data_IF_735343509795
#
_entry.id   IF_735343509795
#
_cell.length_a   1.000
_cell.length_b   1.000
_cell.length_c   1.000
_cell.angle_alpha   90.00
_cell.angle_beta   90.00
_cell.angle_gamma   90.00
#
_symmetry.space_group_name_H-M   'P 1'
#
loop_
_entity.id
_entity.type
_entity.pdbx_description
1 polymer ?
#
# COMPACT_ATOMS: atom_id res chain seq x y z
N UNK A 1 12.79 19.48 9.25
CA UNK A 1 12.49 20.81 9.74
C UNK A 1 10.83 20.18 9.81
N UNK A 2 10.24 20.20 11.12
CA UNK A 2 9.17 20.47 11.43
C UNK A 2 8.52 21.29 10.79
N UNK A 3 6.95 21.58 11.30
CA UNK A 3 5.85 22.95 11.16
C UNK A 3 6.39 23.80 11.56
N UNK A 4 7.33 23.42 12.98
CA UNK A 4 7.54 24.20 14.21
C UNK A 4 8.47 24.61 14.31
N UNK A 5 9.26 23.74 13.88
CA UNK A 5 11.27 23.64 14.69
C UNK A 5 12.22 23.31 13.32
N UNK A 6 13.32 23.33 13.22
CA UNK A 6 14.28 22.54 13.13
C UNK A 6 14.82 21.59 14.12
N UNK A 7 14.88 19.94 13.56
CA UNK A 7 15.33 19.46 14.57
C UNK A 7 17.16 18.57 14.15
N UNK A 8 18.24 19.14 14.96
CA UNK A 8 19.42 18.75 14.09
C UNK A 8 19.49 17.40 14.74
N UNK A 9 20.31 16.00 13.59
CA UNK A 9 19.51 14.71 14.26
C UNK A 9 21.54 14.06 13.22
N UNK A 10 22.20 12.93 14.50
CA UNK A 10 23.10 12.38 13.94
C UNK A 10 22.70 11.40 12.45
N UNK A 11 21.32 10.82 12.76
CA UNK A 11 20.89 9.74 11.95
C UNK A 11 19.43 9.81 12.37
N UNK A 12 18.74 9.32 10.80
CA UNK A 12 17.24 9.09 10.82
C UNK A 12 17.04 7.93 10.22
N UNK A 13 15.92 7.83 10.98
CA UNK A 13 15.20 6.01 10.45
C UNK A 13 13.36 6.43 10.10
N UNK A 14 13.70 6.39 8.73
CA UNK A 14 12.18 6.45 7.79
C UNK A 14 11.33 5.31 8.38
N UNK A 15 10.52 5.55 9.02
CA UNK A 15 9.36 4.09 9.37
C UNK A 15 8.01 4.40 9.11
N UNK A 16 7.80 5.61 8.08
CA UNK A 16 6.21 5.84 8.14
C UNK A 16 5.30 5.24 7.36
N UNK A 17 5.77 4.07 7.09
CA UNK A 17 4.90 3.35 6.16
C UNK A 17 4.70 3.69 4.43
N UNK A 18 3.63 3.34 4.52
CA UNK A 18 3.19 3.71 3.02
C UNK A 18 1.50 3.97 3.37
N UNK A 19 1.34 5.25 2.69
CA UNK A 19 0.03 6.42 3.43
C UNK A 19 -1.48 5.91 2.04
N UNK A 20 -2.25 5.02 3.61
CA UNK A 20 -3.37 4.40 2.47
C UNK A 20 -4.20 5.29 1.51
N UNK A 21 -4.10 5.64 0.76
CA UNK A 21 -4.65 6.37 -0.61
C UNK A 21 -6.42 5.68 -0.75
N UNK A 22 -7.17 6.28 0.16
CA UNK A 22 -8.90 5.72 0.36
C UNK A 22 -9.41 6.64 -1.13
N UNK A 23 -9.93 6.36 -2.12
CA UNK A 23 -10.57 6.69 -3.12
C UNK A 23 -11.80 7.63 -2.51
N UNK A 24 -12.46 8.35 -3.05
CA UNK A 24 -13.43 9.18 -2.59
C UNK A 24 -14.83 8.35 -3.13
N UNK A 25 -15.23 7.13 -2.50
CA UNK A 25 -15.72 6.15 -2.82
C UNK A 25 -17.51 5.68 -1.81
N UNK A 26 -18.31 6.48 -2.11
CA UNK A 26 -19.56 6.63 -1.24
C UNK A 26 -19.85 5.19 -0.63
N UNK A 27 -20.02 5.22 1.11
CA UNK A 27 -20.22 4.06 1.73
C UNK A 27 -18.36 3.14 1.79
N UNK A 28 -17.65 3.59 1.48
CA UNK A 28 -16.71 2.38 1.41
C UNK A 28 -16.20 2.17 2.98
N UNK A 29 -16.23 3.19 3.86
CA UNK A 29 -15.91 3.33 5.68
C UNK A 29 -17.20 1.73 5.92
N UNK A 30 -18.26 2.46 5.53
CA UNK A 30 -19.09 1.30 6.08
C UNK A 30 -18.95 -0.16 5.95
N UNK A 31 -18.38 -0.69 4.64
CA UNK A 31 -17.69 -1.97 4.77
C UNK A 31 -16.24 -2.29 5.16
N UNK A 32 -15.78 -1.59 5.27
CA UNK A 32 -14.26 -1.75 5.75
C UNK A 32 -14.32 -2.65 6.88
N UNK A 33 -13.67 -3.97 6.67
CA UNK A 33 -13.42 -4.81 7.61
C UNK A 33 -15.13 -6.15 7.17
N UNK A 34 -15.98 -5.25 6.45
CA UNK A 34 -17.15 -6.36 6.24
C UNK A 34 -17.20 -6.19 4.66
N UNK A 35 -16.51 -7.20 4.24
CA UNK A 35 -15.78 -7.44 2.83
C UNK A 35 -14.81 -6.49 1.83
N UNK A 36 -14.71 -4.84 2.35
CA UNK A 36 -13.57 -4.36 2.23
C UNK A 36 -12.32 -4.42 3.02
N UNK A 37 -11.46 -4.91 2.06
CA UNK A 37 -10.19 -4.70 2.45
C UNK A 37 -9.05 -4.00 2.15
N UNK A 38 -7.67 -4.15 2.63
CA UNK A 38 -6.61 -3.18 2.05
C UNK A 38 -5.52 -4.24 1.76
N UNK A 39 -5.49 -5.51 1.89
CA UNK A 39 -4.54 -6.56 2.75
C UNK A 39 -4.94 -7.72 1.76
N UNK A 40 -4.07 -8.02 0.51
CA UNK A 40 -4.83 -9.37 0.21
C UNK A 40 -3.92 -10.36 0.69
N UNK A 41 -2.91 -10.31 1.18
CA UNK A 41 -2.16 -11.80 1.85
C UNK A 41 -3.38 -12.17 3.38
N UNK A 42 -3.40 -10.76 3.54
CA UNK A 42 -4.14 -10.84 5.22
C UNK A 42 -5.45 -11.55 4.64
N UNK A 43 -6.23 -10.93 3.96
CA UNK A 43 -8.04 -11.43 3.68
C UNK A 43 -8.05 -12.18 2.35
N UNK A 44 -7.02 -12.13 1.40
CA UNK A 44 -7.68 -12.84 0.62
C UNK A 44 -8.49 -14.63 0.23
N UNK A 45 -7.73 -15.31 1.52
CA UNK A 45 -8.12 -16.39 1.64
C UNK A 45 -9.23 -16.54 2.30
N UNK A 46 -10.15 -15.92 2.94
CA UNK A 46 -11.69 -15.66 2.74
C UNK A 46 -12.07 -15.31 2.16
N UNK A 47 -11.82 -14.72 0.74
CA UNK A 47 -12.69 -14.98 -0.47
C UNK A 47 -12.31 -15.91 -1.20
N UNK A 48 -11.97 -17.40 -1.26
CA UNK A 48 -11.53 -18.28 -1.62
C UNK A 48 -12.94 -19.05 -2.25
N UNK A 49 -12.96 -19.04 -3.84
CA UNK A 49 -14.48 -19.44 -4.11
C UNK A 49 -15.54 -18.14 -4.37
N UNK A 50 -15.13 -16.88 -4.56
CA UNK A 50 -16.04 -16.60 -4.60
C UNK A 50 -15.52 -14.98 -5.92
N UNK A 51 -16.42 -14.18 -6.29
CA UNK A 51 -16.11 -13.21 -7.01
C UNK A 51 -15.06 -11.84 -6.70
N UNK A 52 -14.29 -10.99 -6.67
CA UNK A 52 -13.54 -9.93 -5.96
C UNK A 52 -13.07 -8.83 -6.48
N UNK A 53 -13.16 -7.62 -6.47
CA UNK A 53 -12.59 -6.81 -7.71
C UNK A 53 -11.27 -6.04 -6.74
N UNK A 54 -10.37 -5.87 -7.37
CA UNK A 54 -9.33 -5.18 -6.75
C UNK A 54 -9.68 -3.78 -7.24
N UNK A 55 -9.28 -2.49 -6.04
CA UNK A 55 -9.51 -1.13 -7.29
C UNK A 55 -8.26 -0.51 -6.79
N UNK A 56 -7.60 0.10 -8.13
CA UNK A 56 -6.46 0.70 -8.18
C UNK A 56 -5.86 0.58 -9.66
N UNK A 57 -5.37 1.88 -9.86
CA UNK A 57 -4.75 1.77 -11.53
C UNK A 57 -3.11 1.73 -11.57
N UNK A 58 -2.29 1.52 -10.32
CA UNK A 58 -0.67 1.37 -10.48
C UNK A 58 -0.14 0.14 -9.96
N UNK A 59 0.80 0.14 -9.96
CA UNK A 59 1.92 -1.28 -9.79
C UNK A 59 1.36 -1.80 -8.19
N UNK A 60 0.80 -1.27 -7.20
CA UNK A 60 0.63 -1.65 -6.39
C UNK A 60 -0.92 -2.73 -6.40
N UNK A 61 -2.22 -1.86 -7.18
CA UNK A 61 -3.34 -2.97 -7.61
C UNK A 61 -2.40 -4.01 -8.06
N UNK A 62 -1.73 -3.73 -9.84
CA UNK A 62 -1.28 -5.03 -10.22
C UNK A 62 -0.46 -5.68 -9.19
N UNK A 63 0.31 -5.82 -8.46
CA UNK A 63 1.07 -6.63 -7.59
C UNK A 63 -0.23 -7.65 -6.43
N UNK A 64 -1.20 -6.93 -6.07
CA UNK A 64 -2.57 -7.66 -5.38
C UNK A 64 -2.96 -8.41 -5.88
N UNK A 65 -3.95 -7.96 -7.11
CA UNK A 65 -4.09 -8.57 -8.21
C UNK A 65 -3.61 -10.04 -8.58
N UNK A 66 -1.84 -9.74 -8.21
CA UNK A 66 -1.39 -11.35 -8.88
C UNK A 66 -1.04 -12.14 -7.53
N UNK A 67 -1.11 -11.53 -6.19
CA UNK A 67 -1.58 -12.25 -5.11
C UNK A 67 -2.58 -12.91 -4.88
N UNK A 68 -3.67 -12.22 -5.11
CA UNK A 68 -5.28 -12.47 -4.95
C UNK A 68 -5.39 -13.63 -6.67
N UNK A 69 -4.77 -13.34 -7.73
CA UNK A 69 -5.10 -14.31 -8.27
C UNK A 69 -4.41 -16.01 -8.27
N UNK A 70 -3.61 -15.91 -7.20
CA UNK A 70 -3.28 -17.38 -7.05
C UNK A 70 -3.83 -17.91 -6.30
N UNK A 71 -4.79 -17.39 -5.33
CA UNK A 71 -6.24 -17.93 -4.46
C UNK A 71 -7.22 -18.15 -4.63
N UNK A 72 -7.78 -16.90 -6.10
CA UNK A 72 -8.78 -16.69 -6.48
C UNK A 72 -9.00 -16.77 -8.05
N UNK A 73 -10.33 -17.74 -8.58
CA UNK A 73 -10.11 -17.56 -9.61
C UNK A 73 -10.80 -16.13 -10.63
N UNK A 74 -12.13 -15.79 -9.99
CA UNK A 74 -12.32 -14.66 -10.32
C UNK A 74 -12.36 -12.95 -9.64
N UNK A 75 -11.68 -12.43 -10.49
CA UNK A 75 -10.70 -11.52 -10.04
C UNK A 75 -10.59 -10.53 -11.09
N UNK A 76 -11.22 -9.28 -10.67
CA UNK A 76 -11.42 -8.07 -11.71
C UNK A 76 -10.64 -7.04 -11.13
N UNK A 77 -9.97 -6.07 -11.76
CA UNK A 77 -9.56 -4.92 -11.61
C UNK A 77 -10.12 -4.13 -11.86
N UNK A 78 -10.28 -2.58 -11.06
CA UNK A 78 -11.51 -1.97 -11.35
C UNK A 78 -10.48 -0.63 -11.03
N UNK A 79 -10.39 0.68 -11.85
CA UNK A 79 -9.39 2.09 -12.20
C UNK A 79 -9.88 2.52 -11.56
N UNK A 80 -11.57 2.72 -11.31
CA UNK A 80 -12.38 3.89 -10.46
C UNK A 80 -11.86 5.24 -11.71
N UNK A 81 -12.11 4.79 -12.90
CA UNK A 81 -12.13 6.16 -13.70
C UNK A 81 -10.39 6.35 -14.23
N UNK A 82 -9.70 6.03 -13.58
CA UNK A 82 -8.00 6.65 -13.73
C UNK A 82 -7.61 5.53 -15.09
N UNK A 83 -6.76 6.03 -15.90
CA UNK A 83 -5.93 5.38 -16.80
C UNK A 83 -5.46 4.25 -16.05
N UNK A 84 -5.50 2.97 -16.96
CA UNK A 84 -4.07 2.17 -15.76
C UNK A 84 -2.58 2.33 -16.12
N UNK A 85 -1.90 2.30 -15.51
CA UNK A 85 -0.61 2.11 -15.64
C UNK A 85 0.34 0.58 -16.03
N UNK A 86 -0.53 -0.55 -16.36
CA UNK A 86 -0.23 -1.63 -16.15
C UNK A 86 -1.09 -2.08 -17.23
N UNK A 87 -0.75 -3.37 -18.07
CA UNK A 87 -1.04 -3.81 -19.11
C UNK A 87 -2.20 -5.41 -19.22
N UNK A 88 -2.45 -5.33 -17.74
CA UNK A 88 -3.88 -6.40 -17.21
C UNK A 88 -5.11 -5.86 -17.87
N UNK A 89 -5.80 -6.78 -18.39
CA UNK A 89 -7.43 -6.44 -18.34
C UNK A 89 -8.02 -5.62 -16.88
N UNK A 90 -8.86 -5.00 -17.14
CA UNK A 90 -9.59 -3.47 -16.07
C UNK A 90 -10.87 -2.95 -16.51
N UNK A 91 -11.60 -3.05 -15.93
CA UNK A 91 -12.72 -2.09 -15.93
C UNK A 91 -12.22 -0.67 -15.54
N UNK A 92 -12.54 -0.20 -16.30
CA UNK A 92 -12.20 1.78 -16.44
C UNK A 92 -13.49 2.62 -15.76
N UNK A 93 -14.24 1.64 -15.62
CA UNK A 93 -15.36 2.83 -15.13
C UNK A 93 -15.43 3.57 -14.20
N UNK A 94 -15.76 4.69 -13.51
CA UNK A 94 -16.05 5.01 -12.62
C UNK A 94 -16.66 4.58 -11.54
N UNK A 95 -16.36 4.57 -10.13
CA UNK A 95 -17.02 4.26 -9.48
C UNK A 95 -17.98 5.10 -8.34
N UNK A 96 -19.58 4.85 -8.21
CA UNK A 96 -19.72 6.16 -7.19
C UNK A 96 -20.27 5.78 -5.86
N UNK A 97 -20.39 4.29 -5.92
CA UNK A 97 -20.73 3.51 -4.21
C UNK A 97 -21.00 2.20 -4.36
N UNK A 98 -20.22 1.79 -3.14
CA UNK A 98 -20.48 0.09 -2.68
C UNK A 98 -22.07 0.12 -1.99
N UNK A 99 -22.52 -0.96 -2.08
CA UNK A 99 -23.80 -1.23 -1.25
C UNK A 99 -24.11 -2.75 -1.26
N UNK A 100 -24.35 -2.86 0.15
CA UNK A 100 -25.05 -4.32 0.41
C UNK A 100 -25.61 -4.03 1.77
N UNK A 101 -25.77 -5.25 2.54
CA UNK A 101 -26.17 -5.61 3.83
C UNK A 101 -25.25 -5.43 4.60
N UNK A 102 -25.24 -6.55 5.54
CA UNK A 102 -24.08 -6.99 6.76
C UNK A 102 -22.76 -6.71 5.70
N UNK A 103 -22.58 -6.94 4.72
CA UNK A 103 -21.49 -7.02 4.14
C UNK A 103 -21.20 -6.42 2.62
N UNK A 104 -20.29 -6.06 1.75
CA UNK A 104 -20.21 -5.32 0.59
C UNK A 104 -21.09 -6.57 -0.19
N UNK A 105 -22.20 -6.11 -1.38
CA UNK A 105 -22.46 -7.34 -2.34
C UNK A 105 -22.19 -6.65 -3.64
N UNK A 106 -22.49 -5.25 -3.97
CA UNK A 106 -22.78 -4.57 -5.13
C UNK A 106 -21.21 -3.37 -5.11
N UNK A 107 -21.09 -3.19 -6.25
CA UNK A 107 -20.25 -1.91 -6.95
C UNK A 107 -21.31 -1.30 -7.59
N UNK A 108 -21.18 -0.04 -7.44
CA UNK A 108 -22.60 0.82 -8.17
C UNK A 108 -21.45 1.83 -9.11
N UNK A 109 -21.48 2.02 -10.18
CA UNK A 109 -20.67 2.76 -10.98
C UNK A 109 -21.45 4.60 -11.57
N UNK A 110 -20.93 5.23 -11.83
CA UNK A 110 -21.26 6.44 -12.37
C UNK A 110 -22.08 6.64 -13.14
N UNK A 111 -22.54 5.58 -14.02
CA UNK A 111 -23.13 5.34 -15.50
C UNK A 111 -24.38 4.69 -14.75
N UNK A 112 -24.79 4.19 -13.43
CA UNK A 112 -25.56 3.28 -12.97
C UNK A 112 -25.98 2.24 -12.85
N UNK A 113 -24.68 1.10 -13.78
CA UNK A 113 -24.41 0.04 -13.98
C UNK A 113 -24.09 -0.74 -12.91
N UNK A 114 -24.41 -1.77 -12.07
CA UNK A 114 -24.42 -2.30 -11.07
C UNK A 114 -23.71 -3.60 -11.27
N UNK A 115 -22.68 -4.49 -10.41
CA UNK A 115 -21.82 -4.98 -10.45
C UNK A 115 -22.12 -6.07 -9.21
N UNK A 116 -21.93 -7.22 -8.94
CA UNK A 116 -21.85 -7.60 -7.90
C UNK A 116 -20.23 -8.12 -7.84
N UNK A 117 -19.93 -8.13 -6.35
CA UNK A 117 -18.56 -8.49 -5.91
C UNK A 117 -18.81 -9.17 -4.33
N UNK A 118 -18.08 -10.20 -4.05
CA UNK A 118 -18.65 -11.01 -2.50
C UNK A 118 -17.34 -9.72 -1.56
N UNK A 119 -16.32 -9.69 -2.31
CA UNK A 119 -15.25 -8.72 -1.62
C UNK A 119 -14.56 -7.64 -2.44
N UNK A 120 -13.94 -6.75 -1.99
CA UNK A 120 -13.20 -5.49 -2.45
C UNK A 120 -11.53 -5.15 -2.12
N UNK A 121 -10.80 -4.97 -2.29
CA UNK A 121 -9.23 -4.72 -2.47
C UNK A 121 -9.05 -3.45 -2.80
N UNK A 122 -8.82 -2.63 -1.64
CA UNK A 122 -8.54 -1.03 -2.34
C UNK A 122 -7.05 -1.53 -2.20
N UNK A 123 -6.37 -1.00 -3.72
CA UNK A 123 -4.91 -1.05 -3.95
C UNK A 123 -4.36 0.25 -4.18
N UNK A 124 -5.44 1.44 -3.89
CA UNK A 124 -4.65 2.36 -4.68
C UNK A 124 -3.35 3.43 -3.99
N UNK A 125 -2.91 3.68 -4.72
CA UNK A 125 -1.05 3.69 -4.65
C UNK A 125 -0.76 4.91 -3.52
N UNK A 126 0.79 4.75 -3.05
CA UNK A 126 1.02 5.33 -1.95
C UNK A 126 1.89 6.70 -2.04
N UNK A 127 1.48 7.56 -1.31
CA UNK A 127 2.46 8.94 -1.53
C UNK A 127 3.81 9.06 -0.36
N UNK A 128 3.40 9.04 0.96
CA UNK A 128 4.01 8.82 2.05
C UNK A 128 5.93 8.93 1.64
N UNK A 129 6.27 7.74 2.46
CA UNK A 129 7.54 7.30 1.95
C UNK A 129 7.99 8.04 0.96
N UNK A 130 7.69 7.52 -0.14
CA UNK A 130 8.51 7.54 -1.95
C UNK A 130 8.23 9.14 -1.91
N UNK A 131 7.29 11.01 -1.38
CA UNK A 131 7.89 11.82 -1.59
C UNK A 131 9.05 12.48 -0.98
N UNK A 132 9.03 11.71 0.39
CA UNK A 132 10.13 12.07 1.18
C UNK A 132 11.44 11.62 0.70
N UNK A 133 11.59 10.70 0.40
CA UNK A 133 12.35 10.08 -0.50
C UNK A 133 13.02 10.85 -1.79
N UNK A 134 12.12 11.20 -2.45
CA UNK A 134 12.71 12.41 -3.35
C UNK A 134 13.18 13.35 -2.83
N UNK A 135 12.64 13.68 -1.93
CA UNK A 135 12.65 15.23 -1.44
C UNK A 135 14.31 14.93 -0.86
N UNK A 136 14.94 14.05 -0.47
CA UNK A 136 16.51 13.34 0.57
C UNK A 136 16.78 13.14 -0.33
N UNK A 137 16.78 12.58 -1.98
CA UNK A 137 17.52 12.27 -2.98
C UNK A 137 18.32 10.36 -2.48
N UNK A 138 17.37 9.99 -2.09
CA UNK A 138 17.17 8.40 -1.55
C UNK A 138 17.35 7.40 -2.88
N UNK A 139 17.45 6.70 -2.99
CA UNK A 139 17.22 5.67 -4.16
C UNK A 139 15.51 4.81 -4.04
N UNK A 140 15.31 4.85 -4.92
CA UNK A 140 14.12 3.61 -4.85
C UNK A 140 13.61 3.23 -5.67
N UNK A 141 12.78 1.78 -5.35
CA UNK A 141 12.74 0.94 -6.73
C UNK A 141 11.07 0.83 -6.18
N UNK A 142 10.32 1.19 -7.79
CA UNK A 142 8.83 2.00 -7.38
C UNK A 142 8.88 2.79 -6.48
N UNK A 143 7.86 3.01 -5.75
CA UNK A 143 7.15 3.74 -4.22
C UNK A 143 8.23 3.00 -3.20
N UNK A 144 8.97 2.11 -3.26
CA UNK A 144 9.89 1.76 -2.19
C UNK A 144 11.33 2.27 -1.86
N UNK A 145 11.18 2.51 -0.70
CA UNK A 145 12.58 3.48 -0.54
C UNK A 145 13.98 2.17 -0.52
N UNK A 146 14.61 1.88 -1.69
CA UNK A 146 16.06 0.67 -1.65
C UNK A 146 16.90 0.89 -0.07
N UNK A 147 17.18 -0.06 0.24
CA UNK A 147 18.12 -0.49 1.24
C UNK A 147 18.71 -1.56 1.53
N UNK A 148 20.11 -1.71 1.86
CA UNK A 148 20.69 -3.49 1.94
C UNK A 148 20.19 -4.25 3.15
N UNK A 149 21.07 -4.91 3.52
CA UNK A 149 20.46 -5.86 4.60
C UNK A 149 20.21 -5.16 6.07
N UNK A 150 20.99 -4.33 6.28
CA UNK A 150 21.13 -3.40 7.75
C UNK A 150 20.68 -2.12 7.66
N UNK A 151 19.38 -2.53 6.68
CA UNK A 151 18.29 -0.94 6.53
C UNK A 151 18.80 0.08 6.03
N UNK A 152 20.31 0.42 5.67
CA UNK A 152 20.68 1.54 5.56
C UNK A 152 20.19 1.83 4.11
N UNK A 153 20.12 3.36 3.85
CA UNK A 153 20.05 3.72 2.05
C UNK A 153 21.22 4.04 1.75
N UNK A 154 21.14 4.72 0.37
CA UNK A 154 22.52 5.28 -0.22
C UNK A 154 23.20 6.80 0.44
N UNK A 155 22.41 7.44 1.59
CA UNK A 155 22.94 7.92 2.09
C UNK A 155 23.01 7.56 3.37
N UNK A 156 24.79 8.24 3.96
CA UNK A 156 25.17 7.50 5.53
C UNK A 156 23.91 8.13 6.33
N UNK A 157 24.15 7.52 7.62
CA UNK A 157 22.84 7.84 8.43
C UNK A 157 21.42 8.04 8.04
N UNK A 158 20.98 7.89 7.33
CA UNK A 158 19.64 7.63 7.18
C UNK A 158 19.11 6.47 6.94
N UNK A 159 18.45 5.82 7.31
CA UNK A 159 18.10 3.95 7.57
C UNK A 159 15.80 4.30 6.92
N UNK A 160 15.89 3.04 6.29
CA UNK A 160 14.03 2.73 6.23
C UNK A 160 13.52 1.46 7.02
N UNK A 161 12.68 1.36 7.46
CA UNK A 161 12.25 0.26 7.33
C UNK A 161 10.83 0.07 7.46
N UNK A 162 10.32 -0.99 7.83
CA UNK A 162 8.71 -1.55 7.65
C UNK A 162 8.21 -1.18 6.11
N UNK A 163 7.18 -1.14 5.74
CA UNK A 163 6.32 -0.78 5.16
C UNK A 163 6.68 -0.09 4.17
N UNK A 164 7.34 0.79 4.20
CA UNK A 164 8.18 1.92 3.13
C UNK A 164 9.64 1.23 2.49
N UNK A 165 9.59 0.13 2.68
CA UNK A 165 11.07 -0.56 1.82
C UNK A 165 10.32 -1.87 1.29
N UNK A 166 11.31 -2.72 0.62
CA UNK A 166 10.84 -3.55 -0.31
C UNK A 166 10.53 -4.96 0.67
N UNK A 167 9.76 -5.60 0.22
CA UNK A 167 9.28 -6.78 1.20
C UNK A 167 7.93 -7.24 1.45
N UNK A 168 7.39 -8.34 2.48
CA UNK A 168 6.36 -8.28 2.92
C UNK A 168 5.38 -6.96 3.57
N UNK A 169 4.24 -6.86 3.47
CA UNK A 169 3.67 -5.68 4.86
C UNK A 169 2.79 -6.60 6.21
N UNK A 170 3.92 -7.18 6.44
CA UNK A 170 3.57 -7.22 7.75
C UNK A 170 3.99 -7.41 9.29
N UNK A 171 3.45 -6.79 10.07
CA UNK A 171 4.05 -6.70 11.36
C UNK A 171 5.48 -7.18 12.02
N UNK A 172 5.32 -8.09 11.82
CA UNK A 172 6.61 -9.00 12.50
C UNK A 172 7.57 -8.38 11.19
N UNK A 173 7.56 -8.51 10.16
CA UNK A 173 8.59 -7.93 9.01
C UNK A 173 8.88 -6.28 9.62
N UNK A 174 7.93 -5.51 9.47
CA UNK A 174 7.96 -3.96 10.11
C UNK A 174 8.75 -3.95 11.77
N UNK A 175 8.80 -5.10 12.50
CA UNK A 175 9.37 -4.93 13.60
C UNK A 175 10.52 -5.39 13.93
N UNK A 176 11.43 -6.67 13.04
CA UNK A 176 12.16 -6.75 13.03
C UNK A 176 13.19 -5.71 11.89
N UNK A 177 12.68 -5.48 10.97
CA UNK A 177 12.85 -3.93 9.96
C UNK A 177 13.67 -3.05 11.28
N UNK A 178 12.26 -2.56 12.13
CA UNK A 178 13.15 -1.28 12.88
C UNK A 178 13.76 -1.68 13.87
N UNK A 179 14.00 -3.04 14.63
CA UNK A 179 15.15 -3.69 15.17
C UNK A 179 16.50 -3.06 14.52
N UNK A 180 16.57 -3.79 13.28
CA UNK A 180 17.63 -3.65 12.58
C UNK A 180 17.79 -2.29 12.11
N UNK A 181 17.56 -1.40 11.63
CA UNK A 181 17.24 0.32 11.59
C UNK A 181 18.31 0.77 12.70
N UNK A 182 17.14 0.70 13.99
CA UNK A 182 17.28 0.77 15.02
C UNK A 182 19.10 0.78 15.78
N UNK A 183 19.14 -0.21 15.54
CA UNK A 183 20.68 -0.97 15.93
C UNK A 183 21.75 -0.64 15.03
N UNK A 184 21.48 -0.03 13.91
CA UNK A 184 22.58 0.25 12.79
C UNK A 184 22.69 1.40 12.98
N UNK A 185 21.92 2.40 13.26
CA UNK A 185 21.65 4.11 13.70
C UNK A 185 22.21 4.26 14.87
N UNK A 186 22.19 3.19 15.51
CA UNK A 186 23.20 3.43 17.14
C UNK A 186 24.25 3.21 17.06
N UNK A 187 24.99 2.54 16.11
CA UNK A 187 26.32 1.98 15.46
C UNK A 187 27.28 3.27 14.69
N UNK A 188 26.44 3.61 14.02
CA UNK A 188 26.57 4.84 12.79
C UNK A 188 26.66 5.68 13.85
N UNK A 189 26.36 6.62 15.12
CA UNK A 189 26.11 7.79 15.78
C UNK A 189 27.68 7.11 16.44
N UNK A 190 28.21 6.20 16.68
CA UNK A 190 28.91 5.79 17.91
C UNK A 190 30.52 6.10 16.81
N UNK A 191 30.04 6.28 15.29
CA UNK A 191 31.52 6.60 14.26
C UNK A 191 31.84 7.92 14.14
N UNK A 192 30.70 9.11 14.53
CA UNK A 192 30.82 10.17 14.57
C UNK A 192 30.84 11.06 15.28
N UNK A 193 30.39 10.81 16.45
CA UNK A 193 30.58 11.06 17.80
C UNK A 193 31.87 10.57 18.87
#
# INVERSE_FOLDING_TARGET
KTTDRTIAAGALVIACGTSRNVPPIKNIDTFEGRGVSYCAICDGFFFRGKKIAVIGNGAYAESEYGVLKNIIEDVTILTNGLAPQFSLPCDTRKIESFEGGETVEEVVFADGAREKYDGIFIACGSAGAFELSKKLGLETDGNKIVTDEKRATNIPGIYAAGDCIPGLQQIAKAVCDGMIAGTEALKFLKTIG
#
